data_IF_804677849394
#
_entry.id   IF_804677849394
#
_cell.length_a   1.000
_cell.length_b   1.000
_cell.length_c   1.000
_cell.angle_alpha   90.00
_cell.angle_beta   90.00
_cell.angle_gamma   90.00
#
_symmetry.space_group_name_H-M   'P 1'
#
loop_
_entity.id
_entity.type
_entity.pdbx_description
1 polymer ?
#
# COMPACT_ATOMS: atom_id res chain seq x y z
N UNK A 1 -0.08 1.57 -14.27
CA UNK A 1 -0.86 1.87 -15.25
C UNK A 1 -0.79 0.61 -16.80
N UNK A 2 -1.64 0.13 -17.21
CA UNK A 2 -1.66 -1.01 -18.41
C UNK A 2 -1.86 -0.37 -19.21
N UNK A 3 -1.26 -0.89 -20.44
CA UNK A 3 -1.93 -0.71 -21.93
C UNK A 3 -1.84 -1.67 -22.88
N UNK A 4 -2.35 -1.69 -24.09
CA UNK A 4 -2.69 -2.98 -24.72
C UNK A 4 -2.35 -2.88 -26.00
N UNK A 5 -2.03 -3.85 -26.29
CA UNK A 5 -1.89 -4.24 -28.00
C UNK A 5 -2.77 -5.00 -28.41
N UNK A 6 -3.32 -4.91 -29.50
CA UNK A 6 -4.17 -5.89 -29.89
C UNK A 6 -3.27 -7.36 -30.63
N UNK A 7 -3.99 -7.94 -30.75
CA UNK A 7 -3.28 -9.67 -31.99
C UNK A 7 -1.69 -9.68 -31.45
N UNK A 8 -1.03 -9.36 -30.38
CA UNK A 8 -0.33 -9.88 -30.01
C UNK A 8 0.45 -10.30 -28.81
N UNK A 9 -1.27 -10.92 -28.59
CA UNK A 9 -1.12 -11.93 -27.58
C UNK A 9 -0.73 -13.22 -28.04
N UNK A 10 -1.07 -14.50 -27.30
CA UNK A 10 -0.89 -15.95 -27.73
C UNK A 10 -2.24 -15.85 -28.57
N UNK A 11 -1.93 -16.70 -29.74
CA UNK A 11 -3.12 -17.40 -30.56
C UNK A 11 -4.74 -18.19 -29.98
N UNK A 12 -5.66 -18.04 -30.48
CA UNK A 12 -6.77 -18.27 -29.79
C UNK A 12 -7.17 -19.74 -30.10
N UNK A 13 -7.36 -20.60 -29.11
CA UNK A 13 -7.59 -21.88 -29.14
C UNK A 13 -8.62 -22.18 -30.28
N UNK A 14 -8.62 -23.22 -31.58
CA UNK A 14 -9.62 -23.43 -32.79
C UNK A 14 -8.92 -22.24 -33.45
N UNK A 15 -8.81 -21.18 -33.54
CA UNK A 15 -8.61 -20.39 -34.07
C UNK A 15 -7.49 -19.44 -34.75
N UNK A 16 -6.23 -20.18 -34.98
CA UNK A 16 -4.85 -20.20 -34.82
C UNK A 16 -4.44 -18.64 -35.57
N UNK A 17 -5.45 -17.71 -36.61
CA UNK A 17 -5.08 -16.83 -37.41
C UNK A 17 -5.42 -15.10 -36.40
N UNK A 18 -6.16 -15.91 -35.04
CA UNK A 18 -6.49 -14.92 -34.52
C UNK A 18 -6.21 -15.19 -32.93
N UNK A 19 -5.22 -13.63 -32.45
CA UNK A 19 -4.55 -13.88 -31.66
C UNK A 19 -4.88 -12.42 -30.35
N UNK A 20 -4.46 -13.44 -29.22
CA UNK A 20 -4.86 -12.17 -28.17
C UNK A 20 -4.34 -10.90 -28.08
N UNK A 21 -4.06 -10.07 -26.40
CA UNK A 21 -3.57 -8.89 -26.46
C UNK A 21 -2.20 -9.17 -26.07
N UNK A 22 -1.57 -8.65 -25.82
CA UNK A 22 -0.36 -8.45 -25.13
C UNK A 22 -0.47 -6.97 -24.19
N UNK A 23 -0.59 -7.12 -23.08
CA UNK A 23 -0.60 -5.83 -21.62
C UNK A 23 0.60 -5.65 -21.08
N UNK A 24 0.69 -4.72 -21.03
CA UNK A 24 2.71 -3.96 -21.27
C UNK A 24 1.77 -3.40 -19.19
N UNK A 25 2.74 -3.80 -18.61
CA UNK A 25 2.18 -3.09 -16.80
C UNK A 25 3.94 -2.05 -16.81
N UNK A 26 3.09 -0.61 -16.99
CA UNK A 26 4.80 -0.01 -16.58
C UNK A 26 4.82 0.22 -14.86
N UNK A 27 6.11 -0.08 -15.08
CA UNK A 27 6.55 0.31 -13.36
C UNK A 27 7.51 1.42 -13.52
N UNK A 28 7.10 2.58 -12.71
CA UNK A 28 7.78 3.73 -12.69
C UNK A 28 8.87 3.59 -11.67
N UNK A 29 10.24 3.66 -12.23
CA UNK A 29 11.18 3.84 -11.06
C UNK A 29 11.53 5.61 -10.94
N UNK A 30 11.25 6.34 -9.87
CA UNK A 30 11.31 7.34 -9.65
C UNK A 30 12.74 7.54 -9.07
N UNK A 31 13.62 8.65 -9.57
CA UNK A 31 14.93 9.44 -8.56
C UNK A 31 14.58 9.40 -6.90
N UNK A 32 15.86 8.64 -6.63
CA UNK A 32 15.61 8.91 -4.88
C UNK A 32 15.81 10.25 -4.55
N UNK A 33 16.64 11.11 -4.74
CA UNK A 33 16.53 12.66 -4.84
C UNK A 33 16.80 13.68 -5.75
N UNK A 34 16.01 14.85 -5.49
CA UNK A 34 16.13 15.82 -6.34
C UNK A 34 16.55 17.48 -6.11
N UNK A 35 17.47 17.98 -6.97
CA UNK A 35 18.20 19.18 -6.91
C UNK A 35 17.37 20.23 -6.78
N UNK A 36 17.76 21.59 -6.24
CA UNK A 36 17.03 22.67 -5.83
C UNK A 36 16.24 23.22 -6.98
N UNK A 37 17.36 23.17 -8.26
CA UNK A 37 17.27 23.73 -9.83
C UNK A 37 16.14 22.81 -10.51
N UNK A 38 16.24 21.39 -10.35
CA UNK A 38 15.23 20.23 -10.88
C UNK A 38 13.95 20.37 -10.35
N UNK A 39 13.39 20.80 -8.97
CA UNK A 39 12.51 20.76 -8.25
C UNK A 39 11.23 21.95 -8.79
N UNK A 40 12.54 23.08 -8.95
CA UNK A 40 12.10 24.15 -9.63
C UNK A 40 11.74 24.02 -11.35
N UNK A 41 12.08 23.47 -11.86
CA UNK A 41 12.04 23.48 -13.35
C UNK A 41 10.73 22.17 -13.28
N UNK A 42 10.43 21.41 -12.49
CA UNK A 42 9.21 20.10 -12.81
C UNK A 42 8.32 21.68 -12.10
N UNK A 43 8.23 21.97 -11.24
CA UNK A 43 6.91 23.08 -11.00
C UNK A 43 6.31 23.73 -12.10
N UNK A 44 7.18 24.13 -13.27
CA UNK A 44 7.34 25.20 -14.14
C UNK A 44 6.32 23.93 -15.58
N UNK A 45 6.42 23.06 -15.39
CA UNK A 45 5.95 22.14 -16.09
C UNK A 45 4.80 21.39 -15.81
N UNK A 46 4.64 20.46 -14.67
CA UNK A 46 3.74 19.86 -14.08
C UNK A 46 2.73 20.70 -13.87
N UNK A 47 1.26 20.37 -13.55
CA UNK A 47 0.27 20.79 -13.61
C UNK A 47 0.06 21.59 -12.27
N UNK A 48 -0.63 22.53 -11.98
CA UNK A 48 -0.49 23.91 -10.94
C UNK A 48 -0.88 22.93 -9.59
N UNK A 49 -0.15 23.21 -8.72
CA UNK A 49 -0.35 22.35 -7.06
C UNK A 49 -1.69 22.61 -6.54
N UNK A 50 -2.56 21.54 -6.05
CA UNK A 50 -3.63 21.63 -5.66
C UNK A 50 -3.23 22.26 -4.02
N UNK A 51 -3.88 23.78 -4.13
CA UNK A 51 -3.70 23.92 -2.81
C UNK A 51 -4.75 23.41 -1.85
N UNK A 52 -4.01 22.46 -0.79
CA UNK A 52 -5.01 22.53 0.43
C UNK A 52 -5.35 23.38 1.54
N UNK A 53 -6.18 24.19 1.05
CA UNK A 53 -7.40 25.37 1.56
C UNK A 53 -7.32 24.45 3.24
N UNK A 54 -6.64 25.02 4.23
CA UNK A 54 -7.07 24.37 5.49
C UNK A 54 -7.42 25.95 5.90
N UNK A 55 -8.42 25.62 7.03
CA UNK A 55 -8.72 26.20 7.79
C UNK A 55 -8.50 26.71 8.87
N UNK A 56 -8.57 28.15 9.85
CA UNK A 56 -7.85 28.15 10.90
C UNK A 56 -7.70 27.11 12.25
N UNK A 57 -8.90 26.46 12.01
CA UNK A 57 -9.56 25.43 13.32
C UNK A 57 -8.64 24.04 12.84
N UNK A 58 -8.26 23.49 11.80
CA UNK A 58 -7.08 22.85 10.89
C UNK A 58 -6.02 22.69 11.28
N UNK A 59 -5.37 23.76 11.11
CA UNK A 59 -4.38 24.32 11.11
C UNK A 59 -3.90 24.94 12.98
N UNK A 60 -5.06 25.04 13.64
CA UNK A 60 -4.47 24.80 15.41
C UNK A 60 -4.19 22.75 15.38
N UNK A 61 -5.15 22.54 15.00
CA UNK A 61 -5.22 21.10 15.60
C UNK A 61 -3.85 20.25 14.66
N UNK A 62 -3.54 21.00 13.57
CA UNK A 62 -2.12 19.52 13.13
C UNK A 62 -1.07 19.72 13.96
N UNK A 63 -0.68 19.12 13.81
CA UNK A 63 0.84 18.38 14.02
C UNK A 63 1.95 17.85 13.55
N UNK A 64 2.93 18.71 13.93
CA UNK A 64 4.64 18.20 13.06
C UNK A 64 4.51 17.12 12.66
N UNK A 65 5.09 16.06 11.38
CA UNK A 65 5.21 14.92 11.90
C UNK A 65 6.49 14.86 10.80
N UNK A 66 7.28 14.06 10.80
CA UNK A 66 8.71 13.54 9.63
C UNK A 66 7.81 12.60 8.91
N UNK A 67 7.77 12.40 7.57
CA UNK A 67 8.06 10.75 7.24
C UNK A 67 8.70 9.90 7.52
N UNK A 68 8.83 8.80 7.44
CA UNK A 68 9.97 7.59 7.54
C UNK A 68 9.63 6.46 6.62
N UNK A 69 10.19 5.82 6.00
CA UNK A 69 10.71 5.22 4.94
C UNK A 69 9.62 3.37 5.91
N UNK A 70 9.13 3.47 5.04
CA UNK A 70 8.21 1.85 5.44
C UNK A 70 8.38 0.65 4.72
N UNK A 71 8.61 -0.72 4.93
CA UNK A 71 8.39 -1.69 4.05
C UNK A 71 7.62 -2.51 4.30
N UNK A 72 6.48 -1.85 3.39
CA UNK A 72 5.31 -2.24 3.17
C UNK A 72 4.76 -3.93 3.54
N UNK A 73 5.73 -4.62 2.99
CA UNK A 73 5.79 -6.19 2.94
C UNK A 73 6.18 -6.98 4.20
N UNK A 74 7.10 -5.89 4.55
CA UNK A 74 7.38 -6.43 6.16
C UNK A 74 6.47 -6.11 7.31
N UNK A 75 5.60 -5.07 7.25
CA UNK A 75 4.89 -4.55 7.65
C UNK A 75 3.44 -5.55 7.69
N UNK A 76 2.93 -5.90 6.60
CA UNK A 76 2.14 -6.46 6.15
C UNK A 76 1.77 -7.93 7.09
N UNK A 77 3.09 -8.50 6.40
CA UNK A 77 4.05 -10.02 7.07
C UNK A 77 3.76 -9.98 8.75
N UNK A 78 4.47 -8.56 9.81
CA UNK A 78 4.34 -8.62 10.74
C UNK A 78 2.58 -8.41 11.09
N UNK A 79 2.12 -7.72 10.73
CA UNK A 79 0.58 -7.70 10.90
C UNK A 79 -0.33 -9.08 10.87
N UNK A 80 0.01 -9.68 9.93
CA UNK A 80 -0.26 -11.09 9.63
C UNK A 80 -0.35 -12.08 10.72
N UNK A 81 0.97 -12.16 10.88
CA UNK A 81 1.58 -12.60 12.60
C UNK A 81 0.90 -12.00 13.84
N UNK A 82 0.30 -11.12 13.95
CA UNK A 82 0.28 -10.63 15.01
C UNK A 82 -1.65 -10.93 15.26
N UNK A 83 -2.02 -11.28 14.05
CA UNK A 83 -3.19 -11.86 13.45
C UNK A 83 -3.64 -13.16 13.50
N UNK A 84 -2.79 -14.00 13.31
CA UNK A 84 -2.46 -15.43 13.62
C UNK A 84 -1.97 -15.75 15.59
N UNK A 85 -0.99 -14.81 16.11
CA UNK A 85 -1.13 -15.10 17.53
C UNK A 85 -2.55 -15.41 18.35
N UNK A 86 -3.76 -14.49 17.96
CA UNK A 86 -4.66 -14.49 18.56
C UNK A 86 -5.75 -15.73 18.06
N UNK A 87 -5.45 -16.79 17.59
CA UNK A 87 -6.11 -17.30 16.97
C UNK A 87 -5.34 -18.98 17.10
N UNK A 88 -4.23 -18.87 17.35
CA UNK A 88 -3.12 -20.14 18.14
C UNK A 88 -3.11 -20.04 19.42
N UNK A 89 -4.05 -19.31 20.04
CA UNK A 89 -3.98 -19.41 21.96
C UNK A 89 -4.79 -21.11 21.88
N UNK A 90 -6.09 -21.54 21.32
CA UNK A 90 -7.48 -22.04 21.37
C UNK A 90 -6.89 -23.56 21.42
N UNK A 91 -5.57 -24.06 20.20
CA UNK A 91 -5.58 -25.44 19.73
C UNK A 91 -4.62 -26.44 20.89
N UNK A 92 -4.41 -26.06 21.47
CA UNK A 92 -3.58 -27.06 22.64
C UNK A 92 -3.10 -26.86 23.95
N UNK A 93 -4.67 -26.80 24.47
CA UNK A 93 -5.30 -27.10 26.02
C UNK A 93 -6.23 -27.98 26.12
N UNK A 94 -6.20 -29.27 26.27
CA UNK A 94 -6.98 -30.37 26.72
C UNK A 94 -6.86 -30.13 28.45
N UNK A 95 -7.84 -29.53 29.03
CA UNK A 95 -8.21 -29.62 30.44
C UNK A 95 -7.79 -28.62 31.43
N UNK A 96 -9.15 -27.81 31.77
CA UNK A 96 -9.61 -27.45 33.20
C UNK A 96 -9.30 -26.24 33.15
N UNK A 97 -10.75 -25.42 32.23
CA UNK A 97 -11.30 -24.25 33.44
C UNK A 97 -11.79 -24.21 34.60
N UNK A 98 -10.91 -23.99 35.59
CA UNK A 98 -10.98 -23.48 36.78
C UNK A 98 -10.73 -21.74 37.29
N UNK A 99 -12.26 -21.35 37.49
CA UNK A 99 -12.77 -20.02 37.37
C UNK A 99 -11.95 -19.37 38.79
N UNK A 100 -11.45 -18.57 38.80
CA UNK A 100 -11.16 -17.74 39.79
C UNK A 100 -11.82 -16.68 40.33
N UNK A 101 -12.67 -16.56 41.21
CA UNK A 101 -13.45 -15.22 41.39
C UNK A 101 -12.48 -14.55 42.70
N UNK A 102 -12.36 -13.52 42.29
CA UNK A 102 -11.37 -12.93 43.22
C UNK A 102 -12.89 -11.37 43.44
N UNK A 103 -13.74 -11.37 44.54
CA UNK A 103 -14.07 -10.51 45.42
C UNK A 103 -13.02 -10.01 46.07
N UNK A 104 -13.45 -8.01 45.93
CA UNK A 104 -12.74 -7.62 46.79
C UNK A 104 -13.87 -6.32 47.46
N UNK A 105 -13.27 -6.44 48.91
CA UNK A 105 -14.46 -5.39 49.41
C UNK A 105 -13.39 -4.13 49.04
#
# INVERSE_FOLDING_TARGET
QYKAINDEGMPMYQRAFMKGKLYIHFTIEFPDTLNPEQSKSLEAVLPPRTSVQLTDMELDECEETTLHDVNIEDEMRRKQAQAQEAYDEDDDMPGGGQRVQCAQQ
#
